data_IF_832419405438
#
_entry.id   IF_832419405438
#
_cell.length_a   1.000
_cell.length_b   1.000
_cell.length_c   1.000
_cell.angle_alpha   90.00
_cell.angle_beta   90.00
_cell.angle_gamma   90.00
#
_symmetry.space_group_name_H-M   'P 1'
#
loop_
_entity.id
_entity.type
_entity.pdbx_description
1 polymer ?
#
# COMPACT_ATOMS: atom_id res chain seq x y z
N UNK A 1 3.06 -23.00 -31.21
CA UNK A 1 0.83 -22.56 -31.00
C UNK A 1 1.34 -22.95 -29.57
N UNK A 2 1.51 -21.76 -28.56
CA UNK A 2 1.00 -22.46 -27.23
C UNK A 2 -0.66 -21.93 -26.92
N UNK A 3 -0.74 -22.97 -26.69
CA UNK A 3 -2.06 -23.25 -25.90
C UNK A 3 -2.52 -22.45 -24.74
N UNK A 4 -3.30 -20.97 -25.28
CA UNK A 4 -3.62 -20.43 -23.95
C UNK A 4 -5.10 -21.05 -23.40
N UNK A 5 -5.05 -21.59 -22.36
CA UNK A 5 -6.05 -22.22 -21.76
C UNK A 5 -6.75 -20.99 -20.90
N UNK A 6 -7.96 -20.27 -22.28
CA UNK A 6 -9.10 -19.88 -22.22
C UNK A 6 -9.82 -20.80 -20.97
N UNK A 7 -9.79 -20.26 -19.63
CA UNK A 7 -10.89 -20.31 -18.35
C UNK A 7 -12.64 -19.70 -18.83
N UNK A 8 -12.74 -20.39 -19.51
CA UNK A 8 -13.98 -20.03 -19.57
C UNK A 8 -14.91 -19.27 -18.60
N UNK A 9 -15.09 -17.92 -18.58
CA UNK A 9 -15.94 -17.81 -16.85
C UNK A 9 -16.64 -17.87 -17.03
N UNK A 10 -17.78 -19.00 -16.09
CA UNK A 10 -18.57 -19.46 -16.01
C UNK A 10 -19.83 -18.71 -14.95
N UNK A 11 -19.00 -17.34 -14.58
CA UNK A 11 -19.68 -16.06 -13.84
C UNK A 11 -20.13 -15.20 -14.44
N UNK A 12 -20.09 -15.03 -15.50
CA UNK A 12 -20.89 -14.04 -16.42
C UNK A 12 -19.74 -12.56 -16.07
N UNK A 13 -20.79 -11.07 -16.78
CA UNK A 13 -19.62 -10.23 -17.11
C UNK A 13 -19.27 -9.27 -15.17
N UNK A 14 -18.66 -8.70 -15.32
CA UNK A 14 -18.22 -8.29 -13.51
C UNK A 14 -19.52 -7.05 -13.23
N UNK A 15 -19.53 -6.68 -14.81
CA UNK A 15 -20.75 -5.12 -14.37
C UNK A 15 -22.11 -5.88 -13.18
N UNK A 16 -22.67 -6.96 -13.85
CA UNK A 16 -23.37 -7.88 -13.08
C UNK A 16 -22.84 -7.41 -11.36
N UNK A 17 -22.00 -7.87 -10.73
CA UNK A 17 -21.88 -8.06 -9.18
C UNK A 17 -21.44 -6.17 -8.89
N UNK A 18 -20.96 -5.69 -10.26
CA UNK A 18 -20.77 -4.33 -9.85
C UNK A 18 -21.87 -3.60 -9.72
N UNK A 19 -23.01 -3.87 -10.53
CA UNK A 19 -24.51 -3.42 -10.35
C UNK A 19 -25.17 -3.65 -9.53
N UNK A 20 -25.25 -5.30 -8.38
CA UNK A 20 -25.59 -5.75 -7.48
C UNK A 20 -25.15 -4.76 -5.97
N UNK A 21 -23.83 -4.33 -5.89
CA UNK A 21 -23.15 -3.89 -5.43
C UNK A 21 -24.03 -2.00 -5.54
N UNK A 22 -23.77 -1.04 -6.50
CA UNK A 22 -24.69 -0.38 -6.53
C UNK A 22 -26.43 0.03 -5.96
N UNK A 23 -26.91 -1.01 -6.87
CA UNK A 23 -28.22 -1.56 -6.43
C UNK A 23 -28.80 -2.54 -5.04
N UNK A 24 -28.18 -2.59 -4.32
CA UNK A 24 -28.36 -3.15 -2.92
C UNK A 24 -28.81 -3.36 -2.50
N UNK A 25 -30.19 -4.31 -1.78
CA UNK A 25 -31.66 -3.25 -1.04
C UNK A 25 -31.17 -4.43 0.54
N UNK A 26 -30.28 -4.42 0.68
CA UNK A 26 -29.73 -5.23 1.97
C UNK A 26 -28.08 -5.49 2.10
N UNK A 27 -27.48 -5.78 3.06
CA UNK A 27 -26.63 -5.59 3.57
C UNK A 27 -25.51 -6.62 3.01
N UNK A 28 -26.50 -8.12 2.86
CA UNK A 28 -25.84 -9.68 2.71
C UNK A 28 -25.33 -9.33 0.73
N UNK A 29 -26.82 -9.00 0.68
CA UNK A 29 -26.13 -8.91 -0.92
C UNK A 29 -24.95 -7.54 -1.80
N UNK A 30 -24.69 -6.63 -0.93
CA UNK A 30 -23.87 -5.91 -1.07
C UNK A 30 -22.52 -6.30 -0.84
N UNK A 31 -22.78 -7.38 0.29
CA UNK A 31 -21.31 -8.07 1.03
C UNK A 31 -21.19 -8.98 -0.27
N UNK A 32 -21.76 -9.89 -0.79
CA UNK A 32 -21.30 -11.14 -1.79
C UNK A 32 -21.23 -10.21 -2.88
N UNK A 33 -21.74 -9.19 -3.49
CA UNK A 33 -21.44 -8.34 -4.76
C UNK A 33 -19.56 -7.84 -4.84
N UNK A 34 -19.06 -7.19 -3.28
CA UNK A 34 -17.76 -6.99 -3.00
C UNK A 34 -16.89 -7.81 -2.64
N UNK A 35 -17.41 -9.10 -2.48
CA UNK A 35 -16.35 -9.98 -2.35
C UNK A 35 -16.13 -10.89 -3.59
N UNK A 36 -17.38 -11.13 -4.67
CA UNK A 36 -17.01 -11.29 -6.15
C UNK A 36 -15.97 -10.47 -6.83
N UNK A 37 -16.65 -9.08 -6.49
CA UNK A 37 -15.77 -8.20 -7.05
C UNK A 37 -13.90 -8.06 -6.68
N UNK A 38 -13.86 -8.69 -5.51
CA UNK A 38 -12.53 -8.92 -4.40
C UNK A 38 -12.12 -9.89 -5.26
N UNK A 39 -12.64 -10.85 -5.36
CA UNK A 39 -12.12 -12.07 -6.13
C UNK A 39 -11.85 -11.98 -7.84
N UNK A 40 -12.57 -11.30 -8.13
CA UNK A 40 -12.32 -10.98 -9.76
C UNK A 40 -11.75 -10.19 -10.38
N UNK A 41 -11.05 -8.58 -9.68
CA UNK A 41 -10.34 -8.33 -9.92
C UNK A 41 -8.91 -8.33 -10.18
N UNK A 42 -8.42 -9.96 -9.71
CA UNK A 42 -6.98 -10.32 -9.74
C UNK A 42 -7.01 -10.42 -11.48
N UNK A 43 -7.87 -10.90 -12.68
CA UNK A 43 -7.47 -10.93 -13.40
C UNK A 43 -7.57 -9.67 -14.63
N UNK A 44 -6.68 -9.44 -15.25
CA UNK A 44 -6.59 -8.17 -15.91
C UNK A 44 -7.96 -7.70 -16.96
N UNK A 45 -8.74 -8.35 -17.69
CA UNK A 45 -9.27 -9.00 -18.48
C UNK A 45 -11.15 -8.01 -17.46
N UNK A 46 -11.12 -8.61 -16.36
CA UNK A 46 -12.20 -8.17 -15.67
C UNK A 46 -11.67 -6.53 -15.12
N UNK A 47 -10.50 -6.35 -14.48
CA UNK A 47 -10.25 -4.98 -14.34
C UNK A 47 -10.35 -3.81 -15.52
N UNK A 48 -10.15 -4.39 -16.71
CA UNK A 48 -11.10 -3.70 -18.00
C UNK A 48 -11.86 -3.01 -17.73
N UNK A 49 -13.01 -4.50 -18.05
CA UNK A 49 -14.36 -3.87 -17.49
C UNK A 49 -15.41 -3.45 -16.54
N UNK A 50 -14.08 -3.75 -15.56
CA UNK A 50 -14.91 -3.00 -13.97
C UNK A 50 -14.36 -1.19 -14.46
N UNK A 51 -12.99 -0.90 -15.29
CA UNK A 51 -12.96 0.10 -15.03
C UNK A 51 -13.75 1.34 -16.33
N UNK A 52 -14.18 0.28 -17.37
CA UNK A 52 -14.97 0.51 -18.28
C UNK A 52 -16.45 0.93 -17.73
N UNK A 53 -16.87 0.19 -16.82
CA UNK A 53 -18.23 0.38 -16.09
C UNK A 53 -18.20 1.13 -14.76
N UNK A 54 -17.28 2.26 -14.89
CA UNK A 54 -17.26 3.03 -13.62
C UNK A 54 -16.78 2.58 -12.18
N UNK A 55 -16.62 1.61 -12.17
CA UNK A 55 -16.05 0.56 -10.88
C UNK A 55 -15.32 1.24 -9.77
N UNK A 56 -14.04 1.92 -10.34
CA UNK A 56 -13.39 2.58 -9.64
C UNK A 56 -13.83 3.79 -8.44
N UNK A 57 -14.73 4.53 -9.30
CA UNK A 57 -15.41 5.63 -8.66
C UNK A 57 -16.77 4.99 -7.92
N UNK A 58 -17.19 3.43 -8.15
CA UNK A 58 -18.19 3.36 -7.49
C UNK A 58 -17.83 2.93 -5.76
N UNK A 59 -16.80 1.55 -6.32
CA UNK A 59 -16.28 1.34 -5.23
C UNK A 59 -14.79 2.79 -4.19
N UNK A 60 -14.49 3.58 -4.53
CA UNK A 60 -13.87 4.76 -4.31
C UNK A 60 -14.76 5.45 -3.17
N UNK A 61 -16.26 5.99 -3.49
CA UNK A 61 -17.27 6.42 -3.02
C UNK A 61 -17.31 5.70 -1.81
N UNK A 62 -17.73 4.57 -2.12
CA UNK A 62 -17.82 3.74 -1.01
C UNK A 62 -16.77 3.72 0.07
N UNK A 63 -15.54 3.63 -0.25
CA UNK A 63 -14.85 3.43 0.94
C UNK A 63 -14.98 4.87 1.57
N UNK A 64 -14.72 6.22 0.94
CA UNK A 64 -15.35 7.64 1.16
C UNK A 64 -15.99 7.44 2.35
N UNK A 65 -17.87 7.23 1.96
CA UNK A 65 -18.96 7.51 2.13
C UNK A 65 -18.70 6.48 4.15
N UNK A 66 -18.12 5.60 3.88
CA UNK A 66 -18.14 4.90 5.17
C UNK A 66 -17.19 5.03 6.53
N UNK A 67 -16.18 5.38 5.81
CA UNK A 67 -15.28 6.53 6.20
C UNK A 67 -15.68 7.33 7.16
N UNK A 68 -16.56 8.57 6.32
CA UNK A 68 -17.05 9.89 6.96
C UNK A 68 -18.28 9.40 7.77
N UNK A 69 -19.11 8.10 7.64
CA UNK A 69 -20.05 8.17 8.74
C UNK A 69 -19.17 7.22 9.91
N UNK A 70 -18.24 6.79 9.63
CA UNK A 70 -18.11 6.13 11.20
C UNK A 70 -16.91 7.00 11.60
N UNK A 71 -16.54 7.75 11.20
CA UNK A 71 -15.74 9.07 11.69
C UNK A 71 -16.71 10.27 12.82
N UNK A 72 -18.20 9.70 12.46
CA UNK A 72 -19.28 10.72 13.39
C UNK A 72 -19.42 9.77 14.20
N UNK A 73 -19.76 8.70 14.54
CA UNK A 73 -20.38 7.80 15.59
C UNK A 73 -19.75 7.68 17.06
N UNK A 74 -20.79 7.56 17.49
CA UNK A 74 -19.70 7.34 19.13
C UNK A 74 -19.64 6.07 19.31
N UNK A 75 -19.81 4.96 18.70
CA UNK A 75 -19.19 3.12 18.85
C UNK A 75 -19.05 3.00 16.70
N UNK A 76 -17.97 4.01 16.64
CA UNK A 76 -17.50 3.81 15.07
C UNK A 76 -17.08 1.95 15.16
N UNK A 77 -17.42 2.02 13.75
CA UNK A 77 -17.33 0.21 13.79
C UNK A 77 -18.06 -0.96 13.99
N UNK A 78 -19.14 -0.33 14.98
CA UNK A 78 -19.86 -1.82 15.20
C UNK A 78 -21.01 -1.32 14.14
N UNK A 79 -21.84 -0.37 13.30
CA UNK A 79 -22.69 -0.72 12.62
C UNK A 79 -22.90 0.35 11.64
N UNK A 80 -23.33 0.16 10.47
CA UNK A 80 -23.45 1.53 9.20
C UNK A 80 -24.96 1.02 8.80
N UNK A 81 -25.09 2.65 8.33
CA UNK A 81 -26.34 2.62 7.73
C UNK A 81 -26.09 3.13 6.09
N UNK A 82 -24.54 3.14 6.21
CA UNK A 82 -24.35 3.87 4.79
C UNK A 82 -24.49 3.22 3.65
N UNK A 83 -25.90 3.61 2.61
CA UNK A 83 -25.87 3.00 1.22
C UNK A 83 -27.12 2.54 1.51
N UNK A 84 -28.53 2.81 2.91
CA UNK A 84 -29.51 2.68 2.44
C UNK A 84 -29.69 1.12 3.15
N UNK A 85 -28.83 0.60 3.71
CA UNK A 85 -29.41 -0.70 4.45
C UNK A 85 -27.96 -0.62 6.02
N UNK A 86 -29.10 -0.94 6.51
CA UNK A 86 -28.42 -1.55 7.97
C UNK A 86 -27.10 -2.54 7.99
N UNK A 87 -26.13 -2.28 8.76
CA UNK A 87 -24.77 -3.52 8.65
C UNK A 87 -24.24 -3.52 10.15
N UNK A 88 -24.46 -4.64 10.20
CA UNK A 88 -23.86 -4.83 11.64
C UNK A 88 -21.94 -5.01 12.06
N UNK A 89 -21.59 -5.28 13.01
CA UNK A 89 -20.47 -5.16 12.80
C UNK A 89 -19.16 -5.45 12.09
N UNK A 90 -20.01 -7.09 12.32
CA UNK A 90 -18.93 -8.10 11.44
C UNK A 90 -19.49 -7.35 9.77
N UNK A 91 -20.38 -7.42 9.60
CA UNK A 91 -20.41 -6.43 8.05
C UNK A 91 -19.95 -5.56 7.61
N UNK A 92 -19.35 -4.54 8.55
CA UNK A 92 -19.32 -3.46 8.84
C UNK A 92 -17.48 -3.80 8.51
N UNK A 93 -16.91 -4.68 8.72
CA UNK A 93 -15.74 -5.20 8.66
C UNK A 93 -15.55 -5.89 7.45
N UNK A 94 -16.24 -6.51 6.96
CA UNK A 94 -15.90 -7.47 5.81
C UNK A 94 -16.29 -6.26 4.55
N UNK A 95 -17.32 -5.35 4.62
CA UNK A 95 -17.44 -4.58 3.94
C UNK A 95 -16.00 -3.24 3.29
N UNK A 96 -15.69 -3.28 4.64
CA UNK A 96 -14.17 -2.76 4.27
C UNK A 96 -12.97 -3.22 4.01
N UNK A 97 -12.96 -4.77 4.67
CA UNK A 97 -12.05 -5.90 3.81
C UNK A 97 -11.88 -5.77 2.66
N UNK A 98 -13.15 -6.24 1.46
CA UNK A 98 -13.45 -6.42 0.64
C UNK A 98 -13.61 -5.12 0.04
N UNK A 99 -13.67 -4.13 0.42
CA UNK A 99 -13.33 -2.96 -0.46
C UNK A 99 -11.86 -2.63 -0.81
N UNK A 100 -10.82 -2.63 0.24
CA UNK A 100 -9.57 -2.68 0.05
C UNK A 100 -9.14 -3.81 -0.27
N UNK A 101 -9.58 -4.79 -0.41
CA UNK A 101 -9.04 -5.88 -1.42
C UNK A 101 -9.15 -5.88 -2.69
N UNK A 102 -10.72 -4.94 -3.54
CA UNK A 102 -11.03 -4.80 -4.62
C UNK A 102 -10.24 -3.96 -5.19
N UNK A 103 -10.13 -2.76 -4.35
CA UNK A 103 -9.09 -1.63 -5.01
C UNK A 103 -7.23 -2.06 -4.77
N UNK A 104 -7.36 -2.76 -3.96
CA UNK A 104 -5.56 -3.17 -3.85
C UNK A 104 -5.33 -3.98 -5.50
N UNK A 105 -6.48 -5.30 -5.62
CA UNK A 105 -6.41 -5.58 -7.10
C UNK A 105 -6.68 -4.90 -8.28
N UNK A 106 -7.59 -3.79 -7.85
CA UNK A 106 -7.78 -2.78 -8.99
C UNK A 106 -6.65 -2.05 -9.32
N UNK A 107 -5.73 -1.66 -7.92
CA UNK A 107 -4.89 -0.55 -8.37
C UNK A 107 -3.05 -1.04 -9.31
N UNK A 108 -3.07 -2.16 -9.20
CA UNK A 108 -2.16 -2.92 -9.69
C UNK A 108 -2.42 -2.66 -11.12
N UNK A 109 -3.08 -2.22 -11.78
CA UNK A 109 -3.45 -1.82 -13.40
C UNK A 109 -3.08 -0.35 -13.38
N UNK A 110 -2.29 0.11 -14.48
CA UNK A 110 -1.84 1.69 -14.43
C UNK A 110 -2.87 2.47 -14.62
N UNK A 111 -3.97 1.60 -15.83
CA UNK A 111 -5.01 3.28 -15.98
C UNK A 111 -6.09 3.51 -14.97
N UNK A 112 -6.38 2.36 -14.25
CA UNK A 112 -6.93 2.41 -13.26
C UNK A 112 -6.14 3.25 -11.56
N UNK A 113 -4.98 2.78 -11.85
CA UNK A 113 -4.13 3.73 -10.73
C UNK A 113 -4.62 5.10 -10.63
N UNK A 114 -4.46 5.66 -12.18
CA UNK A 114 -3.90 7.10 -12.33
C UNK A 114 -5.84 8.13 -12.46
N UNK A 115 -6.71 7.05 -12.51
CA UNK A 115 -8.32 7.46 -12.12
C UNK A 115 -8.37 7.91 -10.81
N UNK A 116 -7.79 6.19 -9.48
CA UNK A 116 -7.71 6.58 -8.44
C UNK A 116 -6.76 7.87 -8.23
N UNK A 117 -5.96 8.38 -8.77
CA UNK A 117 -5.24 9.81 -8.66
C UNK A 117 -6.24 10.51 -8.93
N UNK A 118 -7.03 11.33 -9.75
CA UNK A 118 -8.26 12.15 -10.29
C UNK A 118 -8.85 11.94 -9.27
N UNK A 119 -9.56 10.69 -8.30
CA UNK A 119 -10.15 10.87 -7.79
C UNK A 119 -9.81 10.85 -5.77
N UNK A 120 -9.21 11.20 -5.68
CA UNK A 120 -8.14 12.05 -4.69
C UNK A 120 -8.28 10.65 -3.39
N UNK A 121 -7.86 9.30 -4.39
CA UNK A 121 -8.31 8.41 -3.60
C UNK A 121 -6.92 8.14 -2.14
N UNK A 122 -6.08 9.21 -2.19
CA UNK A 122 -5.07 9.03 -1.41
C UNK A 122 -5.11 9.83 0.15
N UNK A 123 -5.73 11.12 -0.34
CA UNK A 123 -6.24 11.62 1.51
C UNK A 123 -6.92 10.48 1.65
N UNK A 124 -8.50 9.32 1.97
CA UNK A 124 -8.49 8.66 2.00
C UNK A 124 -7.79 7.77 2.45
N UNK A 125 -6.93 6.90 1.58
CA UNK A 125 -6.04 5.58 2.51
C UNK A 125 -5.23 6.60 3.22
N UNK A 126 -4.49 7.60 3.07
CA UNK A 126 -3.51 8.21 4.35
C UNK A 126 -4.25 8.00 5.92
N UNK A 127 -5.66 8.51 5.16
CA UNK A 127 -6.63 8.27 6.43
C UNK A 127 -7.39 7.15 7.11
N UNK A 128 -7.35 6.24 6.37
CA UNK A 128 -7.35 4.68 6.59
C UNK A 128 -6.06 4.45 7.64
N UNK A 129 -5.26 4.56 7.05
CA UNK A 129 -4.18 4.64 8.09
C UNK A 129 -3.45 5.15 9.41
N UNK A 130 -4.16 6.40 9.48
CA UNK A 130 -4.49 7.05 10.42
C UNK A 130 -5.17 6.53 11.71
N UNK A 131 -6.47 6.39 11.65
CA UNK A 131 -7.64 6.34 11.82
C UNK A 131 -8.52 5.26 11.97
N UNK A 132 -8.23 3.80 11.51
CA UNK A 132 -8.32 2.59 11.92
C UNK A 132 -7.45 2.12 12.82
N UNK A 133 -8.44 1.49 14.19
CA UNK A 133 -8.21 0.89 15.27
C UNK A 133 -7.72 -0.47 14.74
N UNK A 134 -6.18 -0.75 15.25
CA UNK A 134 -5.34 -1.70 14.68
C UNK A 134 -5.92 -3.03 15.04
N UNK A 135 -7.14 -3.14 15.79
CA UNK A 135 -7.78 -4.02 16.88
C UNK A 135 -9.38 -4.79 15.69
N UNK A 136 -9.29 -3.78 14.44
CA UNK A 136 -10.84 -4.26 13.44
C UNK A 136 -9.92 -5.00 12.23
N UNK A 137 -8.52 -5.38 12.67
CA UNK A 137 -8.26 -6.34 10.99
C UNK A 137 -7.23 -7.31 11.37
N UNK A 138 -5.89 -7.17 12.21
CA UNK A 138 -5.11 -7.98 12.74
C UNK A 138 -4.33 -6.69 11.77
N UNK A 139 -3.83 -5.61 11.24
CA UNK A 139 -3.14 -5.06 10.63
C UNK A 139 -3.57 -5.17 9.10
N UNK A 140 -4.46 -6.37 8.68
CA UNK A 140 -4.80 -6.62 7.13
C UNK A 140 -5.28 -5.46 6.39
N UNK A 141 -6.38 -4.92 7.11
CA UNK A 141 -7.04 -3.40 6.18
C UNK A 141 -5.82 -2.33 6.34
N UNK A 142 -4.83 -2.26 7.49
CA UNK A 142 -3.91 -1.60 7.39
C UNK A 142 -2.61 -1.63 5.73
N UNK A 143 -2.53 -2.78 6.15
CA UNK A 143 -1.37 -3.60 4.50
C UNK A 143 -2.10 -2.80 3.52
N UNK A 144 -3.49 -3.57 3.27
CA UNK A 144 -4.25 -3.06 1.90
C UNK A 144 -3.91 -1.89 1.66
N UNK A 145 -4.40 -1.06 2.69
CA UNK A 145 -4.26 0.67 2.20
C UNK A 145 -2.76 1.13 1.92
N UNK A 146 -1.95 0.41 2.89
CA UNK A 146 -0.39 1.02 2.58
C UNK A 146 -0.24 0.29 1.05
N UNK A 147 -0.46 -1.14 0.35
CA UNK A 147 -0.21 -1.39 -0.91
C UNK A 147 -1.00 -0.87 -2.08
N UNK A 148 -2.07 -0.48 -1.71
CA UNK A 148 -2.92 0.65 -2.75
C UNK A 148 -2.04 2.07 -2.53
N UNK A 149 -1.76 2.97 -1.92
CA UNK A 149 -1.03 3.40 -1.41
C UNK A 149 0.65 3.47 -2.39
N UNK A 150 1.38 2.15 -2.26
CA UNK A 150 2.27 1.70 -2.96
C UNK A 150 2.02 1.88 -4.68
N UNK A 151 0.93 1.14 -4.91
CA UNK A 151 0.78 0.88 -6.46
C UNK A 151 0.79 1.77 -6.91
N UNK A 152 -0.45 2.94 -6.20
CA UNK A 152 -0.77 3.94 -6.84
C UNK A 152 1.00 5.50 -7.06
N UNK A 153 1.64 5.21 -5.97
CA UNK A 153 2.64 5.81 -5.77
C UNK A 153 3.86 5.39 -7.16
N UNK A 154 3.90 4.19 -7.22
CA UNK A 154 4.90 4.06 -7.87
C UNK A 154 4.47 4.15 -9.14
N UNK A 155 3.33 4.75 -9.73
CA UNK A 155 2.69 5.13 -11.30
C UNK A 155 3.06 6.92 -10.86
N UNK A 156 3.24 7.50 -10.17
CA UNK A 156 3.48 9.17 -10.34
C UNK A 156 3.43 9.63 -8.76
N UNK A 157 4.69 9.30 -8.08
CA UNK A 157 5.16 10.28 -6.85
C UNK A 157 4.79 11.50 -7.12
N UNK A 158 5.13 12.26 -7.49
CA UNK A 158 5.02 13.70 -7.82
C UNK A 158 3.65 14.39 -7.55
N UNK A 159 2.52 13.14 -8.41
CA UNK A 159 0.83 13.49 -7.75
C UNK A 159 0.62 13.00 -6.09
N UNK A 160 1.36 12.40 -5.54
CA UNK A 160 1.00 12.07 -4.26
C UNK A 160 1.10 12.59 -3.19
N UNK A 161 1.80 13.96 -3.13
CA UNK A 161 1.23 15.12 -2.91
C UNK A 161 1.66 15.11 -1.29
N UNK A 162 2.27 13.93 -0.66
CA UNK A 162 2.91 13.47 0.54
C UNK A 162 3.68 14.60 1.22
N UNK A 163 2.73 15.09 2.31
CA UNK A 163 3.38 15.95 3.34
C UNK A 163 4.00 15.61 3.79
N UNK A 164 4.89 16.60 5.05
CA UNK A 164 5.50 15.85 5.96
C UNK A 164 4.94 15.20 6.90
N UNK A 165 4.13 15.67 7.29
CA UNK A 165 3.01 14.94 8.58
C UNK A 165 2.67 13.44 7.83
N UNK A 166 2.10 13.34 6.90
CA UNK A 166 1.88 11.89 5.86
C UNK A 166 2.91 11.25 6.07
N UNK A 167 4.40 11.53 5.51
CA UNK A 167 5.48 10.94 5.56
C UNK A 167 6.09 10.58 7.52
N UNK A 168 5.84 11.55 7.67
CA UNK A 168 6.11 11.03 9.33
C UNK A 168 5.61 10.08 9.83
N UNK A 169 3.90 9.97 9.63
CA UNK A 169 3.30 8.92 9.87
C UNK A 169 3.77 7.82 9.64
N UNK A 170 3.58 7.80 8.28
CA UNK A 170 4.00 5.90 7.74
C UNK A 170 5.68 5.55 8.09
N UNK A 171 6.49 6.78 8.23
CA UNK A 171 7.68 6.04 9.22
C UNK A 171 7.60 5.35 10.34
N UNK A 172 6.53 6.27 10.97
CA UNK A 172 5.94 6.06 12.74
C UNK A 172 5.89 4.44 12.73
N UNK A 173 4.59 3.97 11.94
CA UNK A 173 3.94 2.94 11.41
C UNK A 173 4.76 2.05 10.75
N UNK A 174 5.58 2.84 10.08
CA UNK A 174 6.60 1.12 9.38
C UNK A 174 7.82 0.64 10.82
N UNK A 175 8.49 2.04 11.32
CA UNK A 175 9.54 1.27 12.38
C UNK A 175 8.84 0.53 13.13
N UNK A 176 7.71 1.02 14.09
CA UNK A 176 6.62 0.07 14.80
C UNK A 176 6.61 -1.22 13.82
N UNK A 177 5.97 -1.77 12.57
CA UNK A 177 6.14 -3.09 12.01
C UNK A 177 7.08 -3.50 11.81
N UNK A 178 8.20 -2.57 11.45
CA UNK A 178 9.20 -3.62 11.30
C UNK A 178 10.03 -4.42 12.18
N UNK A 179 9.92 -3.55 13.54
CA UNK A 179 10.29 -4.44 14.82
C UNK A 179 9.53 -5.66 15.15
N UNK A 180 8.34 -5.83 14.88
CA UNK A 180 7.31 -6.59 15.14
C UNK A 180 7.20 -7.83 13.98
N UNK A 181 7.51 -8.89 14.52
CA UNK A 181 7.34 -10.24 13.40
C UNK A 181 6.31 -10.53 13.02
N UNK A 182 5.01 -10.19 13.91
CA UNK A 182 3.45 -10.44 13.39
C UNK A 182 3.22 -9.88 12.58
N UNK A 183 3.97 -8.12 12.59
CA UNK A 183 3.06 -7.42 11.36
C UNK A 183 4.14 -7.13 10.46
N UNK A 184 5.50 -8.13 9.83
CA UNK A 184 6.13 -8.07 9.06
C UNK A 184 5.32 -7.69 7.24
N UNK A 185 4.39 -8.32 6.98
CA UNK A 185 3.61 -8.10 5.66
C UNK A 185 2.48 -6.54 5.73
N UNK A 186 3.02 -5.33 6.65
CA UNK A 186 2.47 -4.48 6.65
C UNK A 186 3.52 -3.84 6.56
N UNK A 187 4.48 -4.37 7.48
CA UNK A 187 6.18 -3.56 7.03
C UNK A 187 6.91 -3.88 5.63
N UNK A 188 6.52 -4.54 5.17
CA UNK A 188 6.95 -4.83 4.08
C UNK A 188 5.86 -3.61 2.84
N UNK A 189 4.83 -3.39 2.96
CA UNK A 189 3.67 -2.74 2.38
C UNK A 189 4.21 -1.53 2.72
N UNK A 190 4.83 -1.25 3.89
CA UNK A 190 4.73 0.21 4.63
C UNK A 190 6.57 0.63 3.63
N UNK A 191 7.40 -0.26 3.52
CA UNK A 191 8.63 -0.16 3.24
C UNK A 191 8.51 0.39 1.78
N UNK A 192 7.97 -0.72 0.70
CA UNK A 192 7.69 -0.01 -0.55
C UNK A 192 7.04 0.93 -0.92
N UNK A 193 5.90 1.35 -0.09
CA UNK A 193 5.27 2.99 -0.31
C UNK A 193 6.24 4.01 0.27
N UNK A 194 7.63 4.04 1.15
CA UNK A 194 8.17 4.77 1.66
C UNK A 194 8.73 4.87 0.26
N UNK A 195 9.64 3.44 -0.35
CA UNK A 195 10.66 3.77 -1.29
C UNK A 195 10.13 4.23 -2.64
N UNK A 196 8.78 4.33 -2.93
CA UNK A 196 8.10 4.43 -4.29
C UNK A 196 8.11 6.32 -3.85
N UNK A 197 7.77 6.89 -3.00
CA UNK A 197 7.98 7.97 -1.94
C UNK A 197 9.11 8.65 -2.57
N UNK A 198 9.89 8.30 -2.23
CA UNK A 198 11.57 8.43 -1.91
C UNK A 198 12.34 8.65 -3.69
N UNK A 199 11.39 7.99 -4.31
CA UNK A 199 11.35 8.00 -6.20
C UNK A 199 11.21 9.66 -6.10
N UNK A 200 10.91 10.62 -5.43
CA UNK A 200 10.54 12.42 -5.02
C UNK A 200 11.96 12.67 -4.34
N UNK A 201 12.98 13.44 -4.99
CA UNK A 201 13.63 13.83 -4.19
C UNK A 201 13.58 14.38 -2.63
N UNK A 202 12.81 15.86 -2.52
CA UNK A 202 11.96 16.09 -1.78
C UNK A 202 12.06 15.17 -0.88
N UNK A 203 10.37 14.03 -0.81
CA UNK A 203 9.94 13.41 -0.11
C UNK A 203 11.16 12.46 0.37
N UNK A 204 12.25 12.04 -0.13
CA UNK A 204 13.18 11.35 0.04
C UNK A 204 14.28 12.18 1.53
N UNK A 205 14.63 13.37 0.89
CA UNK A 205 15.44 14.58 2.04
C UNK A 205 14.78 14.57 3.09
N UNK A 206 13.21 14.73 3.36
CA UNK A 206 12.24 14.94 4.17
C UNK A 206 12.65 13.45 5.21
N UNK A 207 12.45 12.33 4.52
CA UNK A 207 12.23 10.96 5.17
C UNK A 207 14.32 10.91 5.86
N UNK A 208 14.74 11.23 5.25
CA UNK A 208 16.43 11.29 6.10
C UNK A 208 16.57 12.24 6.92
N UNK A 209 16.05 13.30 6.86
CA UNK A 209 15.43 14.17 8.36
C UNK A 209 14.64 13.62 9.19
N UNK A 210 13.57 12.81 8.94
CA UNK A 210 12.47 12.26 10.08
C UNK A 210 13.25 11.16 10.65
N UNK A 211 14.22 10.06 10.23
CA UNK A 211 15.11 8.79 10.70
C UNK A 211 16.07 9.71 11.59
N UNK A 212 16.59 10.90 10.78
CA UNK A 212 17.58 11.68 11.90
C UNK A 212 17.34 11.80 13.00
N UNK A 213 15.50 12.26 13.49
CA UNK A 213 15.32 12.75 14.28
C UNK A 213 14.89 11.61 15.82
N UNK A 214 14.53 10.40 14.70
CA UNK A 214 14.18 9.18 15.72
C UNK A 214 15.00 8.22 15.91
N UNK A 215 16.27 8.20 15.46
CA UNK A 215 17.54 7.36 15.51
C UNK A 215 17.96 7.51 17.24
N UNK A 216 18.40 6.13 17.49
CA UNK A 216 18.66 5.90 18.87
C UNK A 216 19.81 6.61 19.57
N UNK A 217 20.43 6.98 20.39
CA UNK A 217 21.14 8.21 21.26
C UNK A 217 22.82 7.71 20.73
N UNK A 218 22.83 6.25 20.45
CA UNK A 218 23.63 5.54 19.81
C UNK A 218 24.39 5.57 18.50
N UNK A 219 23.40 6.25 17.93
CA UNK A 219 23.84 6.42 16.52
C UNK A 219 23.79 7.99 16.10
N UNK A 220 23.92 8.81 17.63
CA UNK A 220 24.02 10.51 16.61
C UNK A 220 24.89 11.49 16.23
N UNK A 221 26.22 9.87 16.07
CA UNK A 221 27.33 10.50 14.79
C UNK A 221 27.31 10.10 13.23
N UNK A 222 25.81 9.50 13.69
CA UNK A 222 25.65 8.75 11.92
C UNK A 222 24.36 8.94 11.48
N UNK A 223 24.77 9.17 10.17
CA UNK A 223 23.24 9.29 9.38
C UNK A 223 22.21 8.02 9.63
N UNK A 224 20.86 8.67 9.96
CA UNK A 224 19.07 7.96 10.03
C UNK A 224 19.58 7.01 9.10
N UNK A 225 19.77 7.39 8.31
CA UNK A 225 20.46 5.83 7.27
C UNK A 225 20.96 4.49 7.12
N UNK A 226 22.02 5.17 7.99
CA UNK A 226 22.52 4.24 8.89
C UNK A 226 22.46 3.47 10.42
N UNK A 227 21.48 3.98 10.79
CA UNK A 227 20.41 3.58 11.57
C UNK A 227 19.22 2.28 10.91
N UNK A 228 19.13 2.72 9.86
CA UNK A 228 17.96 2.10 9.09
C UNK A 228 18.51 0.96 8.81
N UNK A 229 19.95 1.14 7.70
CA UNK A 229 20.85 -0.18 7.39
C UNK A 229 20.64 -1.13 8.57
N UNK A 230 21.28 -0.83 9.84
CA UNK A 230 21.38 -1.51 11.07
C UNK A 230 20.46 -2.65 11.45
N UNK A 231 18.76 -2.03 11.34
CA UNK A 231 17.91 -2.36 11.23
C UNK A 231 17.19 -3.33 10.63
N UNK A 232 17.60 -3.15 9.04
CA UNK A 232 17.63 -3.82 8.11
C UNK A 232 18.44 -5.24 8.01
N UNK A 233 19.71 -5.08 9.06
CA UNK A 233 20.60 -6.34 9.09
C UNK A 233 19.53 -7.47 10.03
N UNK A 234 19.11 -6.78 11.54
CA UNK A 234 18.14 -7.39 12.25
C UNK A 234 16.64 -7.95 11.87
N UNK A 235 16.06 -7.69 10.95
CA UNK A 235 14.79 -8.43 10.35
C UNK A 235 15.21 -9.69 10.29
N UNK A 236 14.42 -10.17 10.86
CA UNK A 236 14.54 -12.17 10.50
C UNK A 236 13.22 -12.32 9.35
N UNK A 237 12.70 -11.99 9.04
CA UNK A 237 11.63 -12.43 7.17
C UNK A 237 12.56 -11.59 6.47
N UNK A 238 12.85 -12.36 5.62
CA UNK A 238 13.43 -12.26 3.86
C UNK A 238 12.67 -11.44 3.12
N UNK A 239 11.42 -11.00 3.19
CA UNK A 239 11.04 -10.38 2.37
C UNK A 239 10.82 -8.70 2.65
N UNK A 240 10.49 -8.62 4.05
CA UNK A 240 10.91 -7.21 4.44
C UNK A 240 12.09 -6.95 4.61
N UNK A 241 13.46 -7.57 4.89
CA UNK A 241 14.26 -7.69 4.24
C UNK A 241 14.97 -6.88 3.20
N UNK A 242 14.39 -7.36 2.37
CA UNK A 242 14.20 -6.81 0.94
C UNK A 242 13.88 -5.41 0.75
N UNK A 243 12.65 -5.59 1.19
CA UNK A 243 11.80 -4.31 0.44
C UNK A 243 13.03 -3.12 1.30
N UNK A 244 13.19 -3.25 2.92
CA UNK A 244 13.92 -1.87 3.26
C UNK A 244 15.62 -2.30 2.86
N UNK A 245 16.06 -3.39 2.32
CA UNK A 245 17.42 -2.51 1.50
C UNK A 245 17.06 -2.02 0.47
N UNK A 246 15.90 -1.87 -0.56
CA UNK A 246 15.69 -1.36 -1.86
C UNK A 246 15.83 0.08 -0.99
N UNK A 247 14.49 0.85 -0.18
CA UNK A 247 14.29 1.53 0.39
C UNK A 247 16.02 2.17 1.16
N UNK A 248 16.64 1.70 1.89
CA UNK A 248 17.88 1.87 2.29
C UNK A 248 19.21 2.02 1.34
N UNK A 249 18.94 1.31 -0.27
CA UNK A 249 19.56 2.23 -1.35
C UNK A 249 19.14 3.74 -2.01
N UNK A 250 17.70 3.46 -2.05
CA UNK A 250 17.42 4.99 -2.00
C UNK A 250 17.15 6.12 -1.52
N UNK A 251 17.99 5.89 -0.63
CA UNK A 251 17.89 6.84 0.71
C UNK A 251 19.63 7.42 0.47
N UNK A 252 20.22 6.44 0.44
CA UNK A 252 21.76 6.22 0.61
C UNK A 252 22.33 6.95 -0.66
N UNK A 253 21.64 6.76 -1.90
CA UNK A 253 21.61 7.77 -3.38
C UNK A 253 21.26 9.30 -3.14
N UNK A 254 20.50 9.68 -1.99
CA UNK A 254 20.33 10.45 -2.00
C UNK A 254 21.01 11.74 -0.16
N UNK A 255 21.38 10.73 0.72
CA UNK A 255 22.19 11.28 1.56
C UNK A 255 23.61 11.92 1.53
N UNK A 256 23.42 13.17 1.85
CA UNK A 256 24.81 13.57 1.71
C UNK A 256 25.89 13.04 2.62
N UNK A 257 25.67 12.36 3.35
CA UNK A 257 26.67 11.80 3.88
C UNK A 257 26.66 10.33 3.51
N UNK A 258 25.97 9.76 2.90
CA UNK A 258 25.80 9.04 2.30
C UNK A 258 26.65 8.61 0.83
N UNK A 259 26.53 10.04 -0.17
CA UNK A 259 27.13 9.98 -0.92
C UNK A 259 28.63 10.36 -0.73
N UNK A 260 28.88 10.84 0.09
CA UNK A 260 30.18 11.06 0.67
C UNK A 260 31.05 9.53 0.82
N UNK A 261 30.62 8.68 1.38
CA UNK A 261 30.76 7.22 2.01
C UNK A 261 30.95 6.54 0.39
N UNK A 262 29.45 6.48 0.01
CA UNK A 262 29.58 5.44 -1.47
C UNK A 262 30.28 6.40 -2.52
N UNK A 263 31.00 7.39 -2.68
CA UNK A 263 31.94 7.41 -3.47
C UNK A 263 33.47 7.31 -2.94
N UNK A 264 33.32 6.90 -1.31
CA UNK A 264 34.55 6.09 -0.88
C UNK A 264 34.58 4.65 -0.80
N UNK A 265 33.55 4.13 -1.34
CA UNK A 265 33.22 2.72 -1.17
C UNK A 265 32.86 2.33 -2.57
N UNK A 266 32.31 2.92 -3.22
CA UNK A 266 31.90 2.36 -4.80
C UNK A 266 32.97 2.39 -5.86
N UNK A 267 34.06 2.98 -5.37
CA UNK A 267 35.76 1.99 -6.11
C UNK A 267 35.75 0.53 -5.54
N UNK A 268 35.36 0.46 -4.43
CA UNK A 268 35.96 -0.78 -3.70
C UNK A 268 35.37 -2.22 -3.35
N UNK A 269 34.17 -2.04 -3.10
CA UNK A 269 33.25 -3.12 -2.68
C UNK A 269 31.58 -3.43 -3.57
N UNK A 270 31.05 -1.99 -3.51
CA UNK A 270 29.87 -2.27 -3.94
C UNK A 270 29.98 -2.53 -5.37
N UNK A 271 30.72 -2.69 -6.36
CA UNK A 271 30.52 -2.91 -7.46
C UNK A 271 30.60 -4.48 -7.54
N UNK A 272 31.29 -5.46 -6.63
CA UNK A 272 31.54 -6.81 -6.58
C UNK A 272 29.99 -7.77 -6.08
N UNK A 273 29.45 -7.05 -5.64
CA UNK A 273 27.89 -7.75 -5.41
C UNK A 273 27.25 -7.78 -6.12
N UNK A 274 27.23 -6.93 -7.25
CA UNK A 274 26.43 -7.11 -8.26
C UNK A 274 26.57 -7.28 -9.67
N UNK A 275 28.14 -7.23 -9.69
CA UNK A 275 28.45 -7.93 -10.80
C UNK A 275 29.55 -9.21 -11.60
N UNK A 276 28.32 -9.92 -10.39
CA UNK A 276 28.56 -11.63 -11.03
C UNK A 276 27.88 -11.76 -12.07
N UNK A 277 28.34 -11.28 -13.15
CA UNK A 277 27.38 -12.16 -14.63
C UNK A 277 27.41 -13.46 -14.57
N UNK A 278 26.28 -14.30 -15.21
CA UNK A 278 26.52 -15.27 -15.20
C UNK A 278 27.33 -16.31 -15.92
N UNK A 279 28.10 -16.49 -15.59
CA UNK A 279 29.57 -17.18 -16.32
C UNK A 279 28.88 -18.25 -17.44
N UNK A 280 28.96 -17.33 -18.77
CA UNK A 280 28.31 -18.27 -19.91
C UNK A 280 29.41 -19.45 -19.89
N UNK A 281 29.35 -20.80 -19.81
CA UNK A 281 30.28 -21.76 -20.09
C UNK A 281 30.54 -21.92 -21.77
N UNK A 282 31.42 -21.72 -22.30
CA UNK A 282 31.87 -22.14 -23.72
C UNK A 282 32.43 -23.46 -23.49
#
# INVERSE_FOLDING_TARGET
>A
MTSQRKTRRSDGPIATPLECFRQGKDSESMRNALAELAMRLVDAEDREEFRKADGVTAIVDHLARILEEQATMNYAWNMSEVFGAKWEEYEVHDSLQFTLVALCHASIDAEIAAEMLELEVLVTLFHVLSTLPTQISDYASLELAAEILANVAALDTSRVSATQDKLSATLTLFLQAATNPETAKFGIALADLLCNLCCDQACCLLLICELDTRRPRGHLRHSGVVYLVQLTENVGDDALKQSMEALVHNLSWSDPAGNRSVQKLALSSYMNRFALEPAISS
#
